data_IF_542213475239
#
_entry.id   IF_542213475239
#
_cell.length_a   1.000
_cell.length_b   1.000
_cell.length_c   1.000
_cell.angle_alpha   90.00
_cell.angle_beta   90.00
_cell.angle_gamma   90.00
#
_symmetry.space_group_name_H-M   'P 1'
#
loop_
_entity.id
_entity.type
_entity.pdbx_description
1 polymer ?
#
# COMPACT_ATOMS: atom_id res chain seq x y z
N UNK A 1 -9.46 20.56 28.20
CA UNK A 1 -9.48 20.55 26.37
C UNK A 1 -8.69 20.20 25.80
N UNK A 2 -8.89 19.47 25.14
CA UNK A 2 -7.93 18.41 24.18
C UNK A 2 -8.46 18.38 22.44
N UNK A 3 -7.07 18.71 21.86
CA UNK A 3 -7.48 18.98 20.63
C UNK A 3 -7.94 18.21 19.62
N UNK A 4 -9.23 18.93 18.68
CA UNK A 4 -9.84 17.96 17.87
C UNK A 4 -9.18 17.88 16.34
N UNK A 5 -8.10 16.62 16.88
CA UNK A 5 -6.88 16.10 15.54
C UNK A 5 -7.13 14.85 15.56
N UNK A 6 -8.63 14.02 15.80
CA UNK A 6 -8.72 12.80 15.31
C UNK A 6 -9.71 12.41 14.84
N UNK A 7 -10.37 13.41 13.71
CA UNK A 7 -11.13 13.35 13.03
C UNK A 7 -10.54 12.84 10.84
N UNK A 8 -9.44 13.04 10.81
CA UNK A 8 -8.73 12.42 9.88
C UNK A 8 -8.36 10.73 9.67
N UNK A 9 -8.98 10.41 10.92
CA UNK A 9 -8.32 8.46 11.00
C UNK A 9 -10.16 7.76 10.69
N UNK A 10 -10.91 8.38 10.19
CA UNK A 10 -12.42 7.40 9.93
C UNK A 10 -13.15 8.03 9.03
N UNK A 11 -12.60 7.65 7.70
CA UNK A 11 -13.35 7.57 6.50
C UNK A 11 -13.59 6.22 5.75
N UNK A 12 -14.16 5.66 6.40
CA UNK A 12 -14.60 4.63 5.52
C UNK A 12 -14.53 4.26 3.87
N UNK A 13 -14.43 5.61 3.34
CA UNK A 13 -14.76 5.90 1.90
C UNK A 13 -13.39 7.07 1.39
N UNK A 14 -12.32 6.80 2.28
CA UNK A 14 -11.02 7.68 1.49
C UNK A 14 -10.26 6.50 1.03
N UNK A 15 -9.75 7.21 -0.42
CA UNK A 15 -8.82 6.22 -1.59
C UNK A 15 -7.46 6.25 -0.75
N UNK A 16 -6.74 5.87 -1.38
CA UNK A 16 -4.78 6.02 -0.61
C UNK A 16 -4.76 6.95 0.05
N UNK A 17 -4.04 6.63 0.98
CA UNK A 17 -3.54 8.09 1.78
C UNK A 17 -2.05 8.91 0.81
N UNK A 18 -2.48 10.09 1.10
CA UNK A 18 -1.37 11.22 0.51
C UNK A 18 -0.50 10.68 0.20
N UNK A 19 0.25 10.23 1.94
CA UNK A 19 1.29 9.66 1.83
C UNK A 19 1.46 8.31 2.47
N UNK A 20 2.47 7.10 1.63
CA UNK A 20 2.45 6.24 1.99
C UNK A 20 2.72 5.60 3.81
N UNK A 21 2.02 5.11 4.62
CA UNK A 21 2.10 4.35 5.64
C UNK A 21 2.81 2.54 5.62
N UNK A 22 3.14 2.86 6.42
CA UNK A 22 3.97 0.67 6.52
C UNK A 22 2.70 0.31 6.33
N UNK A 23 1.56 0.67 7.26
CA UNK A 23 0.33 0.52 7.80
C UNK A 23 -0.43 -0.29 6.92
N UNK A 24 -0.41 1.00 5.88
CA UNK A 24 -1.05 0.72 4.72
C UNK A 24 -0.59 0.23 3.41
N UNK A 25 0.85 0.19 2.92
CA UNK A 25 1.96 -0.42 2.31
C UNK A 25 1.53 -1.99 2.32
N UNK A 26 1.50 -2.63 3.71
CA UNK A 26 1.18 -3.56 4.03
C UNK A 26 -0.40 -4.13 3.62
N UNK A 27 -1.50 -3.61 3.84
CA UNK A 27 -3.01 -3.94 3.24
C UNK A 27 -2.89 -3.61 1.86
N UNK A 28 -2.02 -2.59 0.91
CA UNK A 28 -2.16 -2.78 -0.34
C UNK A 28 -1.11 -4.08 -0.72
N UNK A 29 0.04 -4.72 -0.29
CA UNK A 29 0.71 -5.70 -0.62
C UNK A 29 -0.65 -7.14 -0.13
N UNK A 30 -1.59 -6.78 0.92
CA UNK A 30 -2.54 -8.13 1.16
C UNK A 30 -1.74 -8.92 1.99
N UNK A 31 -0.65 -8.32 3.26
CA UNK A 31 0.51 -9.34 4.24
C UNK A 31 0.12 -8.28 5.53
N UNK A 32 0.43 -8.86 6.58
CA UNK A 32 0.55 -8.45 8.08
C UNK A 32 1.46 -8.46 8.32
N UNK A 33 3.15 -9.05 7.67
CA UNK A 33 4.33 -8.34 7.87
C UNK A 33 5.33 -8.25 6.91
N UNK A 34 6.45 -7.65 6.75
CA UNK A 34 7.34 -8.22 5.83
C UNK A 34 7.63 -9.45 4.91
N UNK A 35 7.46 -10.39 5.58
CA UNK A 35 7.66 -11.76 5.03
C UNK A 35 6.99 -12.44 3.82
N UNK A 36 7.49 -12.73 2.62
CA UNK A 36 6.24 -12.57 1.49
C UNK A 36 5.81 -11.59 0.42
N UNK A 37 6.64 -10.11 1.12
CA UNK A 37 5.90 -9.00 -0.19
C UNK A 37 6.34 -9.39 -1.14
N UNK A 38 7.45 -9.88 -1.30
CA UNK A 38 7.81 -10.14 -3.07
C UNK A 38 7.14 -11.19 -3.77
N UNK A 39 6.54 -12.12 -3.26
CA UNK A 39 5.56 -13.19 -3.87
C UNK A 39 4.16 -12.34 -3.56
N UNK A 40 3.78 -11.67 -3.24
CA UNK A 40 2.33 -11.21 -2.85
C UNK A 40 2.43 -9.73 -4.62
N UNK A 41 3.49 -9.03 -4.31
CA UNK A 41 3.64 -7.96 -4.82
C UNK A 41 3.72 -8.30 -6.36
N UNK A 42 4.06 -9.59 -7.03
CA UNK A 42 4.04 -9.82 -8.23
C UNK A 42 3.28 -10.49 -8.88
N UNK A 43 2.36 -11.12 -7.68
CA UNK A 43 0.89 -12.04 -7.82
C UNK A 43 -0.11 -10.30 -8.24
N UNK A 44 -0.25 -9.60 -7.13
CA UNK A 44 -0.46 -8.44 -7.60
C UNK A 44 -0.64 -7.25 -8.59
N UNK A 45 0.77 -7.18 -9.24
CA UNK A 45 1.26 -6.59 -10.10
C UNK A 45 0.90 -6.94 -11.49
N UNK A 46 0.78 -8.38 -12.01
CA UNK A 46 0.55 -9.08 -12.72
C UNK A 46 -1.05 -8.98 -12.83
N UNK A 47 -1.64 -8.60 -12.16
CA UNK A 47 -3.49 -8.63 -12.00
C UNK A 47 -3.72 -7.39 -12.30
N UNK A 48 -2.86 -6.40 -11.78
CA UNK A 48 -2.96 -4.81 -11.79
C UNK A 48 -1.99 -3.90 -13.01
N UNK A 49 -1.47 -4.93 -13.72
CA UNK A 49 -0.38 -4.08 -15.08
C UNK A 49 -1.33 -3.77 -16.33
N UNK A 50 -1.06 -2.33 -16.27
CA UNK A 50 -1.53 -1.80 -17.74
C UNK A 50 -1.96 -2.79 -18.45
N UNK A 51 -0.76 -3.01 -19.33
CA UNK A 51 -0.75 -4.26 -20.70
C UNK A 51 -2.11 -5.17 -20.32
N UNK A 52 -2.45 -5.21 -18.96
CA UNK A 52 -3.54 -6.49 -19.05
C UNK A 52 -4.71 -5.94 -19.11
N UNK A 53 -4.84 -4.69 -18.82
CA UNK A 53 -6.17 -3.88 -18.59
C UNK A 53 -6.60 -3.32 -17.02
N UNK A 54 -5.21 -3.59 -16.53
CA UNK A 54 -5.18 -2.95 -14.98
C UNK A 54 -5.14 -1.22 -14.91
N UNK A 55 -4.48 -0.95 -13.91
CA UNK A 55 -4.30 0.44 -13.77
C UNK A 55 -2.54 0.96 -13.27
N UNK A 56 -2.49 2.19 -14.50
CA UNK A 56 -1.39 2.56 -13.88
C UNK A 56 -1.12 3.19 -13.00
N UNK A 57 -1.91 3.91 -11.99
CA UNK A 57 -2.35 4.34 -10.39
C UNK A 57 -2.23 3.08 -9.54
N UNK A 58 -2.76 2.04 -9.70
CA UNK A 58 -2.48 0.97 -8.74
C UNK A 58 -0.95 0.07 -8.56
N UNK A 59 -0.36 0.02 -10.08
CA UNK A 59 0.82 -0.52 -10.38
C UNK A 59 1.75 0.75 -9.78
N UNK A 60 1.39 1.84 -9.84
CA UNK A 60 2.21 2.81 -8.74
C UNK A 60 1.85 2.95 -7.48
N UNK A 61 1.02 2.12 -6.96
CA UNK A 61 0.75 2.37 -5.46
C UNK A 61 1.42 1.06 -4.97
N UNK A 62 1.36 -0.23 -5.77
CA UNK A 62 1.77 -1.40 -5.11
C UNK A 62 3.51 -1.24 -5.42
N UNK A 63 3.85 -0.28 -6.17
CA UNK A 63 5.68 -0.01 -6.22
C UNK A 63 5.77 0.67 -5.10
N UNK A 64 5.18 1.66 -4.32
CA UNK A 64 5.57 2.56 -3.61
C UNK A 64 5.39 2.38 -2.11
N UNK A 65 4.44 1.00 -2.15
CA UNK A 65 4.02 -0.15 -0.73
C UNK A 65 5.28 -1.01 -0.64
N UNK A 66 5.59 -1.46 -2.05
CA UNK A 66 6.95 -2.47 -1.81
C UNK A 66 8.23 -1.84 -1.53
N UNK A 67 8.43 -0.61 -2.31
CA UNK A 67 9.45 -0.09 -1.67
C UNK A 67 9.90 0.63 -0.23
N UNK A 68 8.32 1.04 0.62
CA UNK A 68 8.20 1.75 1.40
C UNK A 68 8.64 0.02 2.55
N UNK A 69 7.91 -1.07 2.46
CA UNK A 69 8.07 -2.15 3.24
C UNK A 69 9.81 -2.77 2.66
N UNK A 70 10.22 -2.88 1.95
CA UNK A 70 12.09 -3.04 1.31
C UNK A 70 12.62 -2.09 3.08
N UNK A 71 12.19 -0.99 2.27
CA UNK A 71 13.47 0.10 3.35
C UNK A 71 13.15 0.06 4.57
N UNK A 72 12.30 -0.52 5.44
CA UNK A 72 11.74 -0.29 6.78
C UNK A 72 11.85 -1.91 7.20
N UNK A 73 12.43 -2.65 6.61
CA UNK A 73 11.97 -4.34 6.95
C UNK A 73 13.30 -4.69 6.62
N UNK A 74 14.36 -4.32 6.30
CA UNK A 74 15.76 -4.19 5.88
C UNK A 74 16.13 -6.11 5.18
N UNK A 75 15.03 -6.47 4.14
CA UNK A 75 15.34 -7.04 3.64
C UNK A 75 15.62 -6.80 2.25
#
# INVERSE_FOLDING_TARGET
MKPLLSAMRWMPHAGFLPEMTLSEALKILGTGSSIGVDRNYRQLLHRNHPDKGGSVYLTQKLNEARALVKKQGGV
#
